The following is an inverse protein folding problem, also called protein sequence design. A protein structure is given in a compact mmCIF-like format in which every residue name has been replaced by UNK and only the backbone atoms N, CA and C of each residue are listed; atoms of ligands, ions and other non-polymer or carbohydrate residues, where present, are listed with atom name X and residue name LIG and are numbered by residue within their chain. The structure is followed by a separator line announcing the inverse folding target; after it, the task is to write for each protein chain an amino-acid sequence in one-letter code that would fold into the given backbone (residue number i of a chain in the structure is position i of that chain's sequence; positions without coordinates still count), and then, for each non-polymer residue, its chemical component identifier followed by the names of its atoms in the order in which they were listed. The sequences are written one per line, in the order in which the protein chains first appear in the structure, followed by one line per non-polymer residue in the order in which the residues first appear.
data_IF_934872818278
#
_entry.id   IF_934872818278
#
_cell.length_a   1.000
_cell.length_b   1.000
_cell.length_c   1.000
_cell.angle_alpha   90.00
_cell.angle_beta   90.00
_cell.angle_gamma   90.00
#
_symmetry.space_group_name_H-M   'P 1'
#
loop_
_entity.id
_entity.type
_entity.pdbx_description
1 polymer ?
#
# COMPACT_ATOMS: atom_id res chain seq x y z
N UNK A 1 6.86 10.99 16.49
CA UNK A 1 5.85 10.64 15.66
C UNK A 1 6.20 9.17 15.05
N UNK A 2 4.70 8.20 14.64
CA UNK A 2 5.10 7.25 14.24
C UNK A 2 5.00 6.87 12.45
N UNK A 3 6.43 6.58 11.99
CA UNK A 3 6.08 6.63 10.72
C UNK A 3 5.17 5.53 10.29
N UNK A 4 4.54 5.11 9.31
CA UNK A 4 3.87 4.12 8.92
C UNK A 4 3.92 3.93 7.38
N UNK A 5 5.05 2.82 7.34
CA UNK A 5 5.76 2.04 6.01
C UNK A 5 4.97 1.32 5.10
N UNK A 6 4.45 1.24 3.83
CA UNK A 6 3.45 0.35 3.06
C UNK A 6 4.86 -0.69 2.73
N UNK A 7 4.87 -1.61 2.83
CA UNK A 7 5.79 -2.97 2.56
C UNK A 7 4.79 -3.65 1.55
N UNK A 8 5.55 -4.25 0.54
CA UNK A 8 5.13 -4.94 -0.77
C UNK A 8 5.43 -6.43 0.03
N UNK A 9 4.53 -7.06 0.37
CA UNK A 9 5.47 -8.54 1.13
C UNK A 9 6.18 -9.70 0.26
N UNK A 10 5.90 -9.28 -0.96
CA UNK A 10 6.50 -10.03 -2.18
C UNK A 10 7.74 -9.53 -2.39
N UNK A 11 8.31 -8.57 -2.33
CA UNK A 11 9.63 -8.05 -3.10
C UNK A 11 10.06 -7.44 -1.51
N UNK A 12 9.40 -7.17 -0.59
CA UNK A 12 10.08 -6.61 0.55
C UNK A 12 10.20 -5.42 0.52
N UNK A 13 10.02 -4.53 -0.60
CA UNK A 13 10.63 -3.35 -0.96
C UNK A 13 9.13 -2.02 -0.61
N UNK A 14 9.77 -0.87 0.33
CA UNK A 14 8.95 -0.14 0.52
C UNK A 14 8.38 0.45 -0.45
N UNK A 15 7.01 0.73 -0.54
CA UNK A 15 6.46 1.61 -1.65
C UNK A 15 5.70 2.87 -1.25
N UNK A 16 6.41 3.38 0.45
CA UNK A 16 5.88 4.60 0.26
C UNK A 16 5.62 4.73 2.05
N UNK A 17 5.65 5.84 2.78
CA UNK A 17 4.82 6.60 4.03
C UNK A 17 3.31 7.12 3.57
N UNK A 18 2.30 6.43 4.76
CA UNK A 18 0.93 7.09 5.12
C UNK A 18 0.79 7.25 5.94
N UNK A 19 0.02 8.35 5.82
CA UNK A 19 -0.72 9.03 7.38
C UNK A 19 -1.87 8.41 8.39
N UNK A 20 -2.13 7.56 7.84
CA UNK A 20 -3.60 7.09 8.69
C UNK A 20 -2.45 4.98 8.79
N UNK A 21 -3.60 4.66 9.69
CA UNK A 21 -3.30 3.03 9.73
C UNK A 21 -4.24 1.79 9.80
N UNK A 22 -4.43 1.90 8.13
CA UNK A 22 -5.17 0.99 7.39
C UNK A 22 -5.18 -0.13 8.29
N UNK A 23 -6.67 -1.19 8.05
CA UNK A 23 -7.05 -2.18 8.63
C UNK A 23 -6.73 -3.70 7.24
N UNK A 24 -6.38 -4.46 8.00
CA UNK A 24 -6.92 -5.73 6.78
C UNK A 24 -7.48 -6.02 5.84
N UNK A 25 -7.23 -6.32 4.49
CA UNK A 25 -8.59 -5.79 3.94
C UNK A 25 -8.91 -5.23 2.72
N UNK A 26 -8.24 -3.77 3.42
CA UNK A 26 -8.29 -2.51 3.07
C UNK A 26 -7.46 -2.32 1.79
N UNK A 27 -8.24 -1.27 0.53
CA UNK A 27 -7.13 -1.25 -0.50
C UNK A 27 -7.02 0.08 -0.71
N UNK A 28 -5.53 0.67 -0.76
CA UNK A 28 -5.30 1.80 -0.72
C UNK A 28 -4.77 1.78 -2.53
N UNK A 29 -4.69 2.57 -2.95
CA UNK A 29 -4.10 3.77 -3.60
C UNK A 29 -3.19 4.62 -3.49
N UNK A 30 -1.73 4.14 -4.27
CA UNK A 30 -0.94 4.58 -3.85
C UNK A 30 -0.15 5.36 -5.68
N UNK A 31 0.67 6.44 -5.48
CA UNK A 31 1.52 6.67 -5.98
C UNK A 31 2.72 5.91 -6.45
N UNK A 32 3.14 5.24 -7.23
CA UNK A 32 4.95 4.12 -7.50
C UNK A 32 5.81 5.21 -7.88
N UNK A 33 4.73 5.95 -8.73
CA UNK A 33 5.81 7.06 -9.71
C UNK A 33 4.76 8.36 -10.50
N UNK A 34 5.38 9.14 -10.93
CA UNK A 34 4.49 10.63 -11.40
C UNK A 34 3.28 9.81 -11.89
N UNK A 35 3.89 9.05 -12.78
CA UNK A 35 3.15 8.21 -14.25
C UNK A 35 2.27 6.68 -13.66
N UNK A 36 3.15 6.42 -12.64
CA UNK A 36 1.98 5.12 -12.29
C UNK A 36 1.29 4.90 -10.57
N UNK A 37 0.05 4.59 -10.82
CA UNK A 37 -0.34 4.80 -9.44
C UNK A 37 -0.72 2.79 -9.64
N UNK A 38 -1.10 2.11 -8.23
CA UNK A 38 -0.78 1.19 -7.85
C UNK A 38 -2.13 0.99 -6.80
N UNK A 39 -2.80 -0.06 -6.98
CA UNK A 39 -3.84 -0.50 -6.01
C UNK A 39 -2.85 -1.64 -5.22
N UNK A 40 -3.03 -1.62 -3.62
CA UNK A 40 -2.73 -2.59 -2.81
C UNK A 40 -3.51 -2.83 -2.04
N UNK A 41 -3.83 -4.47 -1.42
CA UNK A 41 -4.70 -5.27 -0.25
C UNK A 41 -3.71 -5.10 0.90
N UNK A 42 -4.15 -4.97 1.72
CA UNK A 42 -3.53 -4.63 3.39
C UNK A 42 -3.45 -6.64 4.07
N UNK A 43 -2.63 -7.33 3.53
CA UNK A 43 -2.52 -8.62 3.95
C UNK A 43 -2.21 -8.35 5.52
N UNK A 44 -1.59 -7.74 6.06
CA UNK A 44 -1.42 -7.32 7.91
C UNK A 44 -0.86 -6.21 8.42
N UNK A 45 -0.88 -5.51 9.60
CA UNK A 45 0.01 -4.50 10.04
C UNK A 45 0.66 -4.79 11.56
N UNK A 46 1.89 -4.64 11.27
CA UNK A 46 2.57 -5.42 12.41
C UNK A 46 3.27 -3.46 13.12
N UNK A 47 3.52 -3.63 14.25
CA UNK A 47 3.38 -2.74 14.98
C UNK A 47 4.98 -2.64 15.55
N UNK A 48 5.83 -1.52 15.08
CA UNK A 48 7.30 -2.05 15.70
C UNK A 48 7.60 -1.09 16.89
N UNK A 49 6.90 -1.12 17.86
CA UNK A 49 8.12 -0.16 18.90
C UNK A 49 9.20 0.33 19.73
N UNK A 50 9.99 -0.79 19.13
CA UNK A 50 11.71 -0.20 19.29
C UNK A 50 11.67 0.83 18.20
N UNK A 51 11.37 0.85 17.16
CA UNK A 51 11.68 1.43 16.03
C UNK A 51 10.13 2.52 16.22
N UNK A 52 9.58 2.41 16.73
CA UNK A 52 8.23 3.35 16.45
C UNK A 52 7.74 3.63 15.20
N UNK A 53 7.50 2.11 14.29
CA UNK A 53 7.21 2.30 13.35
C UNK A 53 6.20 1.50 13.21
N UNK A 54 5.38 1.81 12.30
CA UNK A 54 4.03 0.57 11.79
C UNK A 54 4.26 0.38 10.46
N UNK A 55 4.55 -1.20 10.25
CA UNK A 55 4.48 -1.54 8.91
C UNK A 55 3.51 -2.57 8.76
N UNK A 56 2.64 -1.78 7.21
CA UNK A 56 1.77 -2.21 6.71
C UNK A 56 2.55 -3.14 5.87
N UNK A 57 2.08 -4.49 5.56
CA UNK A 57 2.24 -5.47 4.26
C UNK A 57 1.13 -5.45 3.63
N UNK A 58 1.24 -5.30 2.33
CA UNK A 58 0.44 -5.25 0.84
C UNK A 58 0.95 -6.28 -0.04
N UNK A 59 -0.43 -6.67 -0.86
CA UNK A 59 -0.12 -7.36 -2.11
C UNK A 59 -0.18 -6.46 -3.12
N UNK A 60 0.11 -6.17 -4.21
CA UNK A 60 -0.35 -5.07 -5.03
C UNK A 60 -1.03 -5.85 -5.78
N UNK A 61 -2.41 -5.32 -6.40
CA UNK A 61 -3.14 -5.75 -7.33
C UNK A 61 -2.69 -5.84 -8.44
N UNK A 62 -3.12 -6.58 -9.37
CA UNK A 62 -3.21 -7.06 -11.00
C UNK A 62 -3.28 -5.55 -11.63
N UNK A 63 -2.34 -5.18 -12.20
CA UNK A 63 -2.45 -3.68 -13.14
C UNK A 63 -3.30 -3.83 -13.68
N UNK A 64 -4.31 -4.77 -14.32
CA UNK A 64 -5.33 -4.89 -15.33
C UNK A 64 -6.69 -4.27 -14.50
N UNK A 65 -6.42 -4.43 -13.19
CA UNK A 65 -8.10 -4.11 -12.67
C UNK A 65 -7.67 -2.64 -12.29
N UNK A 66 -6.23 -2.11 -12.40
CA UNK A 66 -6.08 -0.43 -11.83
C UNK A 66 -6.24 0.45 -13.44
N UNK A 67 -5.94 -0.12 -14.42
CA UNK A 67 -6.18 -0.08 -15.78
C UNK A 67 -7.67 0.08 -16.38
N UNK A 68 -8.53 -1.20 -16.09
CA UNK A 68 -9.66 -0.65 -16.67
C UNK A 68 -10.75 -0.01 -15.72
N UNK A 69 -9.87 0.35 -14.28
CA UNK A 69 -10.82 1.06 -13.44
C UNK A 69 -10.89 2.29 -14.35
N UNK A 70 -9.94 2.91 -14.96
CA UNK A 70 -9.58 4.15 -15.52
C UNK A 70 -10.57 4.32 -16.98
N UNK A 71 -10.20 2.93 -17.55
CA UNK A 71 -10.54 3.33 -18.60
C UNK A 71 -12.58 3.04 -19.01
N UNK A 72 -12.98 3.29 -17.41
CA UNK A 72 -14.19 3.08 -17.06
C UNK A 72 -14.87 4.21 -16.89
N UNK A 73 -16.33 5.10 -18.07
CA UNK A 73 -16.27 6.04 -18.61
C UNK A 73 -17.52 6.24 -17.05
N UNK A 74 -17.29 7.16 -16.42
CA UNK A 74 -18.22 7.22 -15.35
C UNK A 74 -19.07 8.36 -15.69
#
# INVERSE_FOLDING_TARGET
MNNIFVIDKTTKCNLGVIDFTPRKDDRISMKASEWKEIEVVVECVLYEPLEHATLVFVSIVEPYYTAMVKEIKW
#
